data_IF_268481630806
#
_entry.id   IF_268481630806
#
_cell.length_a   1.000
_cell.length_b   1.000
_cell.length_c   1.000
_cell.angle_alpha   90.00
_cell.angle_beta   90.00
_cell.angle_gamma   90.00
#
_symmetry.space_group_name_H-M   'P 1'
#
loop_
_entity.id
_entity.type
_entity.pdbx_description
1 polymer ?
#
# COMPACT_ATOMS: atom_id res chain seq x y z
N UNK A 1 17.24 -0.29 12.12
CA UNK A 1 15.63 0.18 13.15
C UNK A 1 15.10 1.02 12.15
N UNK A 2 13.86 0.90 12.07
CA UNK A 2 13.23 1.72 11.53
C UNK A 2 12.03 2.21 12.85
N UNK A 3 11.28 4.01 12.17
CA UNK A 3 10.27 4.63 12.95
C UNK A 3 9.49 5.26 11.79
N UNK A 4 8.15 5.11 12.01
CA UNK A 4 6.97 5.74 11.19
C UNK A 4 7.09 6.54 12.07
N UNK A 5 7.71 7.48 12.60
CA UNK A 5 7.17 8.99 13.33
C UNK A 5 6.72 8.43 15.00
N UNK A 6 6.55 7.40 15.24
CA UNK A 6 5.77 6.97 16.71
C UNK A 6 7.05 6.29 17.58
N UNK A 7 8.51 6.30 17.41
CA UNK A 7 9.12 6.60 18.12
C UNK A 7 9.94 7.25 17.87
N UNK A 8 10.82 8.42 18.88
CA UNK A 8 11.75 9.04 18.62
C UNK A 8 12.74 8.29 18.62
N UNK A 9 14.27 8.35 18.44
CA UNK A 9 15.47 7.38 18.59
C UNK A 9 16.43 8.53 19.22
N UNK A 10 17.51 7.93 20.67
CA UNK A 10 17.99 8.68 21.09
C UNK A 10 19.34 9.22 20.08
N UNK A 11 19.60 10.00 20.41
CA UNK A 11 20.59 11.15 19.94
C UNK A 11 21.83 10.63 19.72
N UNK A 12 22.39 9.78 20.71
CA UNK A 12 23.31 8.95 20.63
C UNK A 12 23.45 7.46 19.05
N UNK A 13 22.44 7.48 18.55
CA UNK A 13 21.70 6.67 17.68
C UNK A 13 21.88 6.98 16.45
N UNK A 14 21.13 7.99 16.39
CA UNK A 14 21.19 9.18 14.83
C UNK A 14 22.27 9.91 14.89
N UNK A 15 23.25 10.22 15.57
CA UNK A 15 24.50 10.57 15.12
C UNK A 15 25.38 9.06 14.66
N UNK A 16 25.52 8.22 14.61
CA UNK A 16 25.74 7.27 14.06
C UNK A 16 25.39 6.18 12.70
N UNK A 17 24.34 6.42 12.80
CA UNK A 17 23.16 5.82 11.18
C UNK A 17 23.38 6.86 10.19
N UNK A 18 22.65 6.29 9.15
CA UNK A 18 22.35 6.89 7.78
C UNK A 18 20.88 7.18 7.89
N UNK A 19 20.39 8.25 8.30
CA UNK A 19 19.16 9.01 8.07
C UNK A 19 18.72 8.46 6.43
N UNK A 20 17.70 7.47 6.08
CA UNK A 20 17.06 7.15 4.97
C UNK A 20 15.45 7.19 5.21
N UNK A 21 14.50 8.42 4.37
CA UNK A 21 13.41 9.04 4.85
C UNK A 21 12.84 8.02 3.56
N UNK A 22 11.71 7.37 4.02
CA UNK A 22 11.51 6.20 2.73
C UNK A 22 9.94 7.24 2.59
N UNK A 23 10.02 8.41 1.51
CA UNK A 23 8.29 8.56 1.24
C UNK A 23 7.23 7.55 0.30
N UNK A 24 6.07 8.22 0.56
CA UNK A 24 4.98 7.46 -0.29
C UNK A 24 5.72 6.99 -1.44
N UNK A 25 5.69 5.66 -1.75
CA UNK A 25 5.40 4.91 -3.59
C UNK A 25 4.42 5.87 -4.46
N UNK A 26 5.09 6.71 -5.35
CA UNK A 26 4.26 6.80 -6.46
C UNK A 26 4.05 5.55 -7.33
N UNK A 27 2.97 5.66 -8.22
CA UNK A 27 2.44 5.08 -9.33
C UNK A 27 3.27 4.14 -9.83
N UNK A 28 4.10 4.28 -10.33
CA UNK A 28 5.34 3.64 -10.85
C UNK A 28 5.68 2.31 -10.00
N UNK A 29 5.86 2.99 -8.95
CA UNK A 29 6.94 2.28 -7.57
C UNK A 29 5.59 0.80 -7.22
N UNK A 30 4.33 1.71 -6.66
CA UNK A 30 3.51 0.89 -6.69
C UNK A 30 3.20 -0.32 -7.80
N UNK A 31 3.44 -0.17 -9.15
CA UNK A 31 3.01 -1.35 -10.05
C UNK A 31 4.44 -2.28 -9.86
N UNK A 32 5.53 -1.64 -9.63
CA UNK A 32 6.69 -2.15 -9.54
C UNK A 32 6.57 -3.40 -8.36
N UNK A 33 5.68 -2.89 -7.25
CA UNK A 33 5.78 -3.60 -6.19
C UNK A 33 4.65 -4.55 -5.96
N UNK A 34 3.21 -4.12 -7.12
CA UNK A 34 2.63 -5.38 -7.34
C UNK A 34 3.07 -6.55 -8.24
N UNK A 35 4.39 -6.26 -9.08
CA UNK A 35 4.50 -7.08 -10.22
C UNK A 35 5.65 -7.63 -9.52
N UNK A 36 6.80 -7.29 -8.49
CA UNK A 36 7.18 -8.38 -7.58
C UNK A 36 7.19 -8.94 -7.05
N UNK A 37 5.70 -8.54 -6.10
CA UNK A 37 5.26 -9.84 -5.40
C UNK A 37 4.14 -11.16 -6.14
N UNK A 38 3.44 -10.74 -7.29
CA UNK A 38 2.31 -11.06 -7.80
C UNK A 38 2.51 -11.49 -9.49
N UNK A 39 3.63 -11.12 -10.12
CA UNK A 39 4.12 -11.70 -11.24
C UNK A 39 4.33 -10.59 -11.86
N UNK A 40 4.82 -10.40 -13.19
CA UNK A 40 4.78 -9.71 -14.20
C UNK A 40 3.83 -8.78 -14.89
N UNK A 41 2.55 -9.39 -15.16
CA UNK A 41 1.85 -9.36 -15.56
C UNK A 41 0.59 -8.72 -14.80
N UNK A 42 0.73 -7.45 -14.86
CA UNK A 42 -0.34 -6.02 -14.57
C UNK A 42 -1.26 -6.20 -15.75
N UNK A 43 -2.18 -6.23 -15.00
CA UNK A 43 -3.77 -5.95 -15.51
C UNK A 43 -4.57 -5.09 -15.41
N UNK A 44 -5.67 -4.24 -15.87
CA UNK A 44 -6.27 -3.29 -15.79
C UNK A 44 -6.86 -3.16 -14.62
N UNK A 45 -7.38 -3.85 -13.90
CA UNK A 45 -7.93 -4.36 -12.63
C UNK A 45 -7.10 -4.04 -11.49
N UNK A 46 -5.67 -4.41 -11.90
CA UNK A 46 -4.52 -4.05 -10.63
C UNK A 46 -4.04 -2.70 -10.95
N UNK A 47 -4.03 -2.01 -12.18
CA UNK A 47 -4.02 -0.68 -12.43
C UNK A 47 -4.85 0.31 -11.41
N UNK A 48 -6.18 0.06 -11.64
CA UNK A 48 -7.86 0.25 -10.70
C UNK A 48 -7.36 0.56 -9.60
N UNK A 49 -6.64 -0.55 -8.88
CA UNK A 49 -6.49 -0.57 -7.60
C UNK A 49 -5.40 0.04 -7.07
N UNK A 50 -4.28 0.24 -7.91
CA UNK A 50 -2.95 1.27 -7.69
C UNK A 50 -3.68 2.28 -7.43
N UNK A 51 -4.37 2.96 -8.73
CA UNK A 51 -5.09 3.97 -8.29
C UNK A 51 -6.09 4.60 -7.57
N UNK A 52 -7.23 3.36 -7.52
CA UNK A 52 -7.83 3.64 -5.94
C UNK A 52 -6.91 4.15 -4.58
N UNK A 53 -5.84 3.29 -4.36
CA UNK A 53 -5.20 3.43 -3.66
C UNK A 53 -4.47 4.93 -3.18
N UNK A 54 -4.15 5.38 -4.24
CA UNK A 54 -3.32 6.30 -4.30
C UNK A 54 -4.55 7.83 -4.47
N UNK A 55 -5.73 7.67 -4.47
CA UNK A 55 -6.69 8.61 -4.45
C UNK A 55 -7.36 8.57 -2.98
N UNK A 56 -6.53 7.91 -2.40
CA UNK A 56 -7.12 8.42 -0.27
C UNK A 56 -6.96 10.25 -0.35
N UNK A 57 -7.76 10.53 0.88
CA UNK A 57 -7.79 11.79 1.16
C UNK A 57 -6.50 12.15 1.61
N UNK A 58 -6.44 13.29 2.16
CA UNK A 58 -5.42 14.15 2.76
C UNK A 58 -5.73 13.51 4.56
N UNK A 59 -5.12 12.65 5.20
CA UNK A 59 -5.12 12.34 6.55
C UNK A 59 -6.16 10.83 6.20
N UNK A 60 -6.15 10.38 5.15
CA UNK A 60 -6.21 8.71 5.45
C UNK A 60 -4.83 8.44 4.95
N UNK A 61 -4.92 6.60 5.87
CA UNK A 61 -3.42 6.37 5.69
C UNK A 61 -4.01 5.15 5.25
N UNK A 62 -3.29 4.47 4.18
CA UNK A 62 -3.01 2.66 3.92
C UNK A 62 -2.56 2.77 3.66
N UNK A 63 -2.16 1.30 4.26
CA UNK A 63 -0.53 0.64 4.27
C UNK A 63 -0.57 -0.33 3.01
N UNK A 64 0.78 -0.21 2.70
CA UNK A 64 1.47 -0.87 1.12
C UNK A 64 0.61 -2.01 1.31
N UNK A 65 0.61 -2.88 2.50
CA UNK A 65 -0.03 -4.91 2.65
C UNK A 65 -1.37 -4.37 2.18
N UNK A 66 -2.08 -3.34 2.42
CA UNK A 66 -3.32 -3.58 1.81
C UNK A 66 -4.06 -3.27 0.54
N UNK A 67 -2.61 -2.70 -0.24
CA UNK A 67 -2.89 -2.94 -1.72
C UNK A 67 -2.41 -4.21 -2.08
N UNK A 68 -1.19 -4.79 -1.50
CA UNK A 68 -1.04 -6.20 -2.32
C UNK A 68 -1.64 -7.20 -1.81
N UNK A 69 -2.61 -6.86 -0.54
CA UNK A 69 -3.71 -8.08 -0.35
C UNK A 69 -5.04 -7.77 -0.87
N UNK A 70 -5.27 -6.39 -1.56
CA UNK A 70 -6.54 -6.67 -2.23
C UNK A 70 -6.38 -7.20 -3.57
N UNK A 71 -5.08 -6.87 -4.33
CA UNK A 71 -4.75 -7.58 -5.80
C UNK A 71 -4.34 -9.08 -5.69
N UNK A 72 -4.08 -9.83 -4.28
CA UNK A 72 -3.80 -10.86 -4.21
C UNK A 72 -5.01 -11.79 -3.78
N UNK A 73 -6.13 -11.23 -3.32
CA UNK A 73 -7.13 -11.74 -2.29
C UNK A 73 -8.39 -11.37 -3.78
N UNK A 74 -8.45 -10.55 -4.23
CA UNK A 74 -9.50 -10.43 -5.61
C UNK A 74 -8.82 -11.62 -6.60
N UNK A 75 -7.87 -11.51 -6.71
CA UNK A 75 -7.12 -12.30 -8.24
C UNK A 75 -7.16 -14.17 -7.33
N UNK A 76 -6.72 -14.48 -6.03
CA UNK A 76 -7.35 -16.01 -5.95
C UNK A 76 -8.82 -16.28 -5.30
N UNK A 77 -9.73 -15.15 -5.38
CA UNK A 77 -11.06 -15.48 -5.24
C UNK A 77 -11.57 -15.89 -6.42
N UNK A 78 -11.13 -16.30 -7.52
CA UNK A 78 -11.25 -16.53 -8.56
C UNK A 78 -12.63 -17.75 -9.24
N UNK A 79 -13.49 -16.86 -9.23
CA UNK A 79 -15.36 -17.70 -9.81
C UNK A 79 -16.33 -17.16 -8.78
N UNK A 80 -16.04 -15.77 -7.98
CA UNK A 80 -16.54 -15.10 -7.76
C UNK A 80 -17.17 -13.61 -8.79
N UNK A 81 -18.13 -13.29 -8.37
CA UNK A 81 -18.83 -11.91 -9.07
C UNK A 81 -17.85 -10.84 -9.22
N UNK A 82 -17.84 -9.77 -10.42
CA UNK A 82 -17.06 -8.96 -10.56
C UNK A 82 -17.21 -7.90 -9.54
N UNK A 83 -18.14 -7.80 -8.73
CA UNK A 83 -19.28 -6.71 -8.27
C UNK A 83 -18.49 -7.32 -6.64
N UNK A 84 -18.46 -8.18 -6.81
CA UNK A 84 -18.03 -8.77 -5.06
C UNK A 84 -16.47 -8.72 -5.00
N UNK A 85 -15.59 -8.68 -6.08
CA UNK A 85 -14.11 -8.47 -6.54
C UNK A 85 -14.46 -7.10 -5.55
N UNK A 86 -14.93 -6.19 -6.75
CA UNK A 86 -14.75 -4.78 -6.45
C UNK A 86 -15.32 -4.36 -4.72
N UNK A 87 -15.98 -4.74 -4.17
CA UNK A 87 -16.25 -4.58 -2.62
C UNK A 87 -15.47 -5.49 -1.99
N UNK A 88 -14.82 -6.51 -2.23
CA UNK A 88 -13.66 -6.77 -1.31
C UNK A 88 -12.15 -6.32 -1.42
N UNK A 89 -12.01 -5.52 -2.53
CA UNK A 89 -10.71 -4.62 -2.64
C UNK A 89 -11.20 -3.22 -1.55
N UNK A 90 -12.46 -2.47 -1.51
CA UNK A 90 -12.83 -1.55 -1.00
C UNK A 90 -12.64 -1.95 0.62
N UNK A 91 -13.50 -3.10 1.05
CA UNK A 91 -13.17 -3.55 2.32
C UNK A 91 -11.77 -3.33 2.96
N UNK A 92 -11.10 -4.16 1.92
CA UNK A 92 -9.45 -4.59 2.48
C UNK A 92 -9.01 -2.80 2.39
N UNK A 93 -8.87 -2.36 1.25
CA UNK A 93 -8.44 -0.46 1.45
C UNK A 93 -8.99 0.22 2.22
N UNK A 94 -9.85 -0.04 2.98
CA UNK A 94 -10.58 0.83 4.26
C UNK A 94 -9.23 1.74 4.92
N UNK A 95 -9.00 2.43 5.33
CA UNK A 95 -7.68 3.79 5.71
C UNK A 95 -7.77 3.01 7.21
N UNK A 96 -6.62 2.80 7.56
CA UNK A 96 -6.53 2.36 9.20
C UNK A 96 -6.37 3.39 10.32
N UNK A 97 -6.93 4.58 9.73
CA UNK A 97 -7.36 5.44 10.45
C UNK A 97 -6.59 6.86 10.21
N UNK A 98 -6.75 8.09 10.72
CA UNK A 98 -6.01 9.38 10.50
C UNK A 98 -4.59 9.34 10.23
N UNK A 99 -4.06 9.21 8.83
CA UNK A 99 -2.63 9.53 8.81
C UNK A 99 -2.09 10.36 9.48
N UNK A 100 -1.21 10.01 9.75
CA UNK A 100 -0.22 11.16 10.59
C UNK A 100 0.76 12.00 9.20
N UNK A 101 0.16 13.67 9.70
CA UNK A 101 1.12 14.38 8.86
C UNK A 101 2.58 14.18 8.42
#
# INVERSE_FOLDING_TARGET
>A
MTSNDQRDFPAALLRRCLHLNLGRPGPQRLAAMVAAHLGPDLTDEHVDMIDRFLSQAPGEFRAADQLLNAVYLTQVSDGGDPEDRGRLAELLMRPLGPGQR
#
